data_IF_902907213694
#
_entry.id   IF_902907213694
#
_cell.length_a   1.000
_cell.length_b   1.000
_cell.length_c   1.000
_cell.angle_alpha   90.00
_cell.angle_beta   90.00
_cell.angle_gamma   90.00
#
_symmetry.space_group_name_H-M   'P 1'
#
loop_
_entity.id
_entity.type
_entity.pdbx_description
1 polymer ?
#
# COMPACT_ATOMS: atom_id res chain seq x y z
N UNK A 1 3.55 -34.19 -3.01
CA UNK A 1 2.58 -32.88 -2.85
C UNK A 1 2.74 -32.75 -1.55
N UNK A 2 3.01 -30.96 -1.48
CA UNK A 2 3.01 -30.32 0.11
C UNK A 2 2.05 -30.68 0.97
N UNK A 3 2.18 -31.19 2.55
CA UNK A 3 1.11 -31.50 3.38
C UNK A 3 0.88 -30.18 3.83
N UNK A 4 -0.37 -30.22 3.23
CA UNK A 4 -1.55 -28.71 3.81
C UNK A 4 -0.79 -27.83 5.20
N UNK A 5 -0.61 -26.82 5.43
CA UNK A 5 -0.48 -26.19 6.67
C UNK A 5 -1.02 -26.52 8.13
N UNK A 6 -2.31 -27.17 7.75
CA UNK A 6 -3.15 -27.69 8.67
C UNK A 6 -2.67 -28.81 9.19
N UNK A 7 -2.40 -29.46 8.76
CA UNK A 7 -1.97 -31.04 8.95
C UNK A 7 -0.66 -30.66 9.76
N UNK A 8 0.27 -29.96 9.34
CA UNK A 8 1.40 -29.57 10.22
C UNK A 8 1.26 -29.38 12.03
N UNK A 9 0.26 -28.12 11.22
CA UNK A 9 -0.27 -27.61 12.76
C UNK A 9 -0.99 -28.78 13.93
N UNK A 10 -1.68 -29.56 13.11
CA UNK A 10 -2.31 -30.78 13.89
C UNK A 10 -1.84 -31.33 14.38
N UNK A 11 -0.03 -32.10 14.18
CA UNK A 11 0.29 -32.72 14.50
C UNK A 11 1.78 -32.27 15.65
N UNK A 12 1.63 -30.68 15.87
CA UNK A 12 2.02 -30.02 16.32
C UNK A 12 1.79 -30.04 18.15
N UNK A 13 2.94 -30.53 19.00
CA UNK A 13 2.43 -30.58 20.50
C UNK A 13 2.05 -28.92 20.90
N UNK A 14 0.96 -28.73 21.68
CA UNK A 14 0.41 -27.86 21.96
C UNK A 14 1.04 -26.29 22.37
N UNK A 15 2.00 -26.81 23.04
CA UNK A 15 3.25 -26.16 23.63
C UNK A 15 3.99 -25.68 22.34
N UNK A 16 4.06 -26.02 21.28
CA UNK A 16 5.01 -25.36 20.10
C UNK A 16 3.56 -24.86 19.29
N UNK A 17 2.31 -25.42 19.48
CA UNK A 17 1.27 -24.10 18.59
C UNK A 17 1.35 -22.50 19.38
N UNK A 18 1.60 -22.90 20.93
CA UNK A 18 1.58 -21.76 21.72
C UNK A 18 2.58 -20.69 21.88
N UNK A 19 3.85 -21.36 21.54
CA UNK A 19 4.90 -20.83 20.80
C UNK A 19 4.98 -19.82 19.57
N UNK A 20 4.32 -20.76 18.39
CA UNK A 20 3.92 -20.29 17.06
C UNK A 20 3.25 -19.14 17.00
N UNK A 21 1.90 -19.20 17.52
CA UNK A 21 1.00 -18.51 17.71
C UNK A 21 1.32 -16.83 18.58
N UNK A 22 2.21 -17.24 19.75
CA UNK A 22 3.01 -16.27 20.14
C UNK A 22 3.80 -15.19 19.13
N UNK A 23 4.90 -16.08 18.49
CA UNK A 23 5.47 -15.01 17.86
C UNK A 23 4.68 -14.48 16.33
N UNK A 24 3.57 -15.37 15.69
CA UNK A 24 2.94 -14.61 14.93
C UNK A 24 1.99 -13.46 15.32
N UNK A 25 2.12 -13.24 16.63
CA UNK A 25 1.47 -12.22 17.38
C UNK A 25 1.91 -11.00 17.00
N UNK A 26 3.29 -11.14 17.54
CA UNK A 26 4.54 -10.16 17.67
C UNK A 26 4.92 -10.24 16.37
N UNK A 27 4.59 -10.74 15.33
CA UNK A 27 5.15 -10.50 14.01
C UNK A 27 3.76 -9.39 13.51
N UNK A 28 2.71 -9.72 13.70
CA UNK A 28 1.37 -8.84 13.49
C UNK A 28 1.29 -7.79 13.92
N UNK A 29 1.62 -7.10 15.29
CA UNK A 29 1.71 -6.19 15.73
C UNK A 29 2.68 -5.17 15.03
N UNK A 30 4.06 -6.13 14.72
CA UNK A 30 5.30 -4.86 14.32
C UNK A 30 4.50 -4.74 12.79
N UNK A 31 4.12 -5.93 12.25
CA UNK A 31 3.62 -5.59 10.74
C UNK A 31 2.46 -4.51 10.69
N UNK A 32 1.92 -4.54 11.74
CA UNK A 32 0.50 -3.82 11.70
C UNK A 32 1.44 -2.08 12.12
N UNK A 33 2.53 -1.58 13.02
CA UNK A 33 2.77 -0.68 13.21
C UNK A 33 3.69 0.11 12.31
N UNK A 34 4.19 -0.87 11.19
CA UNK A 34 4.88 -0.67 10.15
C UNK A 34 4.03 0.07 9.04
N UNK A 35 2.76 -0.47 9.30
CA UNK A 35 2.27 -0.32 8.15
C UNK A 35 1.59 0.92 8.33
N UNK A 36 1.21 1.34 9.44
CA UNK A 36 0.62 2.88 10.15
C UNK A 36 1.29 3.65 9.75
N UNK A 37 2.53 3.29 9.91
CA UNK A 37 4.00 4.60 10.22
C UNK A 37 4.31 4.89 8.22
N UNK A 38 3.86 3.85 7.06
CA UNK A 38 3.84 4.12 6.08
C UNK A 38 2.91 4.76 5.42
N UNK A 39 1.42 4.43 5.64
CA UNK A 39 0.50 5.23 5.84
C UNK A 39 0.40 6.63 5.98
N UNK A 40 1.15 6.94 7.22
CA UNK A 40 1.50 8.10 7.41
C UNK A 40 2.36 8.80 6.15
N UNK A 41 3.88 8.64 6.17
CA UNK A 41 4.33 8.87 5.05
C UNK A 41 3.88 9.10 3.38
N UNK A 42 3.23 8.14 3.28
CA UNK A 42 2.58 8.28 1.66
C UNK A 42 1.40 9.55 2.25
N UNK A 43 0.68 9.60 3.02
CA UNK A 43 -0.32 11.00 2.76
C UNK A 43 0.41 12.42 3.52
N UNK A 44 2.15 12.05 3.92
CA UNK A 44 2.71 13.10 3.66
C UNK A 44 2.93 13.26 2.31
N UNK A 45 3.83 12.66 1.99
CA UNK A 45 3.98 12.67 0.39
C UNK A 45 3.26 13.42 -0.53
N UNK A 46 2.03 13.07 -0.13
CA UNK A 46 0.73 13.30 -1.24
C UNK A 46 0.73 14.81 -0.67
N UNK A 47 0.16 15.28 0.29
CA UNK A 47 0.26 16.61 0.64
C UNK A 47 1.68 17.49 0.40
N UNK A 48 2.96 16.78 0.04
CA UNK A 48 4.18 17.68 -0.40
C UNK A 48 4.00 18.33 -1.72
N UNK A 49 3.62 16.73 -2.45
CA UNK A 49 3.28 16.52 -3.81
C UNK A 49 2.23 17.61 -4.42
N UNK A 50 1.07 18.09 -3.57
CA UNK A 50 0.11 19.53 -3.59
C UNK A 50 0.50 20.42 -3.46
N UNK A 51 1.28 20.74 -2.71
CA UNK A 51 1.76 21.86 -2.48
C UNK A 51 2.89 22.28 -3.87
N UNK A 52 3.86 21.28 -4.45
CA UNK A 52 4.74 21.83 -5.17
C UNK A 52 3.91 21.57 -6.83
N UNK A 53 2.84 20.92 -6.71
CA UNK A 53 1.44 21.74 -8.11
C UNK A 53 1.26 22.72 -7.86
N UNK A 54 1.10 23.44 -6.80
CA UNK A 54 0.26 24.72 -6.30
C UNK A 54 1.51 25.76 -7.19
N UNK A 55 3.07 25.02 -6.28
CA UNK A 55 4.33 26.59 -6.90
C UNK A 55 4.64 26.17 -8.02
N UNK A 56 4.91 25.11 -8.62
CA UNK A 56 5.26 24.79 -9.99
C UNK A 56 4.28 25.48 -11.10
N UNK A 57 2.50 25.81 -10.70
CA UNK A 57 1.46 26.67 -11.54
C UNK A 57 1.99 28.00 -11.45
N UNK A 58 2.16 28.45 -9.95
CA UNK A 58 2.96 29.96 -9.74
C UNK A 58 3.83 30.04 -10.70
N UNK A 59 5.11 29.13 -10.54
CA UNK A 59 6.10 29.57 -11.44
C UNK A 59 5.89 29.62 -12.74
N UNK A 60 5.01 29.03 -13.53
CA UNK A 60 5.13 28.98 -14.91
C UNK A 60 4.51 30.35 -15.73
N UNK A 61 3.46 30.76 -14.70
CA UNK A 61 3.15 32.20 -15.41
C UNK A 61 4.57 33.11 -15.20
N UNK A 62 5.48 32.91 -14.44
CA UNK A 62 6.25 33.60 -13.91
C UNK A 62 7.97 33.72 -14.95
N UNK A 63 8.22 31.76 -14.87
CA UNK A 63 9.57 31.51 -15.39
C UNK A 63 9.28 30.23 -15.06
N UNK A 64 9.09 29.74 -17.13
CA UNK A 64 9.66 28.57 -17.44
C UNK A 64 10.71 27.73 -16.98
N UNK A 65 11.80 28.26 -16.91
CA UNK A 65 12.78 26.88 -16.29
C UNK A 65 12.63 26.97 -14.86
N UNK A 66 11.94 27.81 -13.95
CA UNK A 66 11.59 27.18 -12.36
C UNK A 66 10.64 26.42 -12.17
N UNK A 67 9.13 26.29 -13.22
CA UNK A 67 8.75 25.58 -12.95
C UNK A 67 8.78 24.15 -13.89
N UNK A 68 10.11 24.45 -14.53
CA UNK A 68 10.75 22.85 -14.67
C UNK A 68 11.51 22.30 -13.65
N UNK A 69 11.75 23.23 -13.28
CA UNK A 69 12.74 22.85 -11.69
C UNK A 69 12.26 21.99 -10.82
N UNK A 70 10.64 23.14 -10.40
CA UNK A 70 9.66 21.97 -9.34
C UNK A 70 9.55 21.00 -10.04
N UNK A 71 9.06 20.63 -11.42
CA UNK A 71 8.38 19.28 -11.93
C UNK A 71 9.23 18.52 -12.00
N UNK A 72 10.59 18.71 -11.88
CA UNK A 72 11.56 18.05 -11.38
C UNK A 72 11.92 17.50 -10.18
N UNK A 73 11.13 18.07 -9.32
CA UNK A 73 11.03 17.49 -7.76
C UNK A 73 10.04 16.88 -7.34
N UNK A 74 8.74 17.11 -8.38
CA UNK A 74 7.63 16.24 -8.27
C UNK A 74 7.71 15.30 -8.67
N UNK A 75 8.80 14.87 -9.71
CA UNK A 75 9.22 13.64 -10.06
C UNK A 75 9.68 12.59 -9.40
N UNK A 76 10.55 13.22 -8.41
CA UNK A 76 11.05 12.78 -7.35
C UNK A 76 10.27 11.95 -6.06
N UNK A 77 8.95 13.14 -6.00
CA UNK A 77 8.17 13.02 -4.51
C UNK A 77 7.39 11.74 -5.32
N UNK A 78 6.86 11.29 -6.81
CA UNK A 78 6.12 10.17 -6.86
C UNK A 78 6.73 9.45 -7.00
N UNK A 79 7.97 9.18 -7.28
CA UNK A 79 9.06 8.04 -7.25
C UNK A 79 9.40 7.73 -5.52
N UNK A 80 9.39 8.02 -4.83
CA UNK A 80 9.44 8.38 -3.32
C UNK A 80 7.42 7.49 -2.85
N UNK A 81 6.57 7.83 -3.57
CA UNK A 81 5.08 8.03 -3.04
C UNK A 81 4.98 6.12 -3.84
N UNK A 82 5.51 6.25 -4.84
CA UNK A 82 5.52 4.40 -5.14
C UNK A 82 6.60 3.78 -4.94
N UNK A 83 7.31 4.15 -4.40
CA UNK A 83 8.13 3.07 -3.38
C UNK A 83 7.91 2.72 -1.63
N UNK A 84 7.27 3.87 -1.26
CA UNK A 84 5.94 3.76 -0.03
C UNK A 84 5.17 3.12 -0.12
N UNK A 85 4.29 3.30 -1.57
CA UNK A 85 3.10 2.14 -1.46
C UNK A 85 3.72 0.70 -1.64
N UNK A 86 4.53 0.74 -2.55
CA UNK A 86 4.99 -0.58 -2.95
C UNK A 86 5.52 -1.50 -1.74
N UNK A 87 6.12 -0.99 -0.98
CA UNK A 87 7.02 -0.82 1.16
C UNK A 87 5.23 -1.66 1.45
N UNK A 88 4.04 -0.46 1.62
CA UNK A 88 2.91 -0.96 2.41
C UNK A 88 2.07 -1.97 1.91
N UNK A 89 2.21 -2.34 0.31
CA UNK A 89 1.86 -3.45 -0.16
C UNK A 89 2.34 -4.96 0.50
N UNK A 90 3.36 -5.08 0.62
CA UNK A 90 4.21 -5.84 1.33
C UNK A 90 4.12 -6.02 2.53
N UNK A 91 3.70 -4.76 3.23
CA UNK A 91 3.70 -4.88 5.08
C UNK A 91 2.38 -5.70 4.87
N UNK A 92 1.35 -5.15 3.86
CA UNK A 92 0.02 -5.66 3.95
C UNK A 92 -0.16 -7.33 4.20
N UNK A 93 0.25 -7.67 3.31
CA UNK A 93 0.78 -8.96 2.80
C UNK A 93 1.23 -9.65 3.67
N UNK A 94 2.07 -9.58 4.47
CA UNK A 94 2.83 -9.65 5.81
C UNK A 94 1.78 -9.71 6.97
N UNK A 95 1.36 -8.74 7.07
CA UNK A 95 0.08 -8.70 8.45
C UNK A 95 -0.93 -9.97 7.97
N UNK A 96 -1.69 -10.02 6.78
CA UNK A 96 -2.62 -10.91 6.38
C UNK A 96 -1.62 -12.50 6.87
N UNK A 97 -0.65 -12.55 6.23
CA UNK A 97 0.08 -14.05 6.61
C UNK A 97 -0.36 -14.15 8.11
N UNK A 98 0.39 -13.34 8.84
CA UNK A 98 0.23 -13.81 10.58
C UNK A 98 -0.91 -13.54 11.10
N UNK A 99 -1.81 -13.09 10.45
CA UNK A 99 -3.16 -13.13 11.07
C UNK A 99 -3.89 -14.19 10.88
N UNK A 100 -3.80 -14.77 9.28
CA UNK A 100 -4.13 -15.95 8.89
C UNK A 100 -3.83 -17.18 9.35
N UNK A 101 -1.87 -17.06 9.80
CA UNK A 101 -1.65 -18.58 10.79
C UNK A 101 -1.86 -18.40 12.26
N UNK A 102 -2.41 -17.49 12.87
CA UNK A 102 -2.98 -16.97 14.16
C UNK A 102 -4.16 -17.94 13.95
N UNK A 103 -5.23 -17.52 13.12
CA UNK A 103 -6.54 -18.11 13.05
C UNK A 103 -6.34 -19.55 12.74
N UNK A 104 -5.41 -19.82 11.93
CA UNK A 104 -5.73 -21.39 12.13
C UNK A 104 -4.91 -22.21 13.42
N UNK A 105 -3.74 -21.63 14.00
CA UNK A 105 -3.56 -22.00 14.89
C UNK A 105 -4.75 -22.28 15.99
N UNK A 106 -5.40 -21.37 16.07
CA UNK A 106 -6.56 -21.47 16.80
C UNK A 106 -7.90 -22.26 16.98
N UNK A 107 -7.75 -22.02 15.40
CA UNK A 107 -8.47 -23.53 14.77
C UNK A 107 -8.42 -24.60 15.56
N UNK A 108 -7.17 -25.35 14.77
CA UNK A 108 -6.60 -26.68 15.05
C UNK A 108 -6.26 -26.64 16.66
N UNK A 109 -6.05 -25.27 17.55
CA UNK A 109 -6.46 -25.61 19.26
C UNK A 109 -8.09 -26.04 19.36
N UNK A 110 -8.58 -25.59 18.46
CA UNK A 110 -9.93 -25.94 19.57
C UNK A 110 -10.79 -26.98 18.89
N UNK A 111 -9.49 -27.63 17.87
CA UNK A 111 -10.37 -28.93 17.26
C UNK A 111 -11.69 -28.48 15.88
N UNK A 112 -11.30 -27.30 15.49
CA UNK A 112 -12.21 -27.03 14.46
C UNK A 112 -11.55 -27.76 12.96
N UNK A 113 -13.09 -27.90 11.82
CA UNK A 113 -12.10 -28.60 10.29
C UNK A 113 -11.71 -27.46 9.69
N UNK A 114 -10.98 -28.05 8.78
CA UNK A 114 -10.20 -27.35 7.58
C UNK A 114 -11.43 -27.08 6.77
N UNK A 115 -12.04 -25.47 6.56
CA UNK A 115 -12.64 -24.88 5.46
C UNK A 115 -12.00 -24.22 4.90
N UNK A 116 -11.46 -24.75 3.43
CA UNK A 116 -10.63 -23.36 2.27
C UNK A 116 -11.64 -22.11 2.01
N UNK A 117 -13.20 -21.89 2.12
CA UNK A 117 -14.57 -21.33 1.74
C UNK A 117 -13.96 -20.07 2.84
N UNK A 118 -13.78 -20.19 4.36
CA UNK A 118 -13.05 -19.03 4.96
C UNK A 118 -11.81 -18.40 4.71
N UNK A 119 -10.90 -19.30 4.01
CA UNK A 119 -9.70 -18.42 3.98
C UNK A 119 -9.38 -17.67 2.59
N UNK A 120 -10.60 -18.29 1.38
CA UNK A 120 -10.81 -17.38 0.44
C UNK A 120 -11.75 -15.68 0.50
N UNK A 121 -12.67 -15.96 1.72
CA UNK A 121 -13.23 -14.79 2.12
C UNK A 121 -12.57 -13.76 2.52
N UNK A 122 -11.42 -14.48 2.99
CA UNK A 122 -10.44 -13.25 3.62
C UNK A 122 -9.44 -12.97 2.30
N UNK A 123 -8.97 -13.34 1.51
CA UNK A 123 -7.98 -12.62 0.48
C UNK A 123 -8.89 -12.09 -0.24
N UNK A 124 -9.70 -11.89 -0.22
CA UNK A 124 -10.57 -11.26 -1.62
C UNK A 124 -10.74 -9.78 -1.50
N UNK A 125 -10.73 -9.50 -0.11
CA UNK A 125 -11.16 -7.91 0.14
C UNK A 125 -10.09 -7.51 0.59
N UNK A 126 -8.94 -8.05 0.90
CA UNK A 126 -7.27 -7.02 1.32
C UNK A 126 -7.10 -7.24 -0.26
N UNK A 127 -7.00 -8.06 -0.92
CA UNK A 127 -6.28 -7.75 -2.20
C UNK A 127 -7.09 -6.81 -3.42
N UNK A 128 -8.49 -6.72 -3.26
CA UNK A 128 -9.47 -6.12 -4.16
C UNK A 128 -8.57 -4.67 -3.69
N UNK A 129 -8.56 -4.21 -3.00
CA UNK A 129 -8.45 -2.74 -2.39
C UNK A 129 -6.72 -2.28 -2.65
N UNK A 130 -5.87 -3.41 -3.29
CA UNK A 130 -4.53 -3.77 -3.56
C UNK A 130 -4.24 -3.05 -5.26
N UNK A 131 -4.92 -3.85 -5.70
CA UNK A 131 -4.56 -3.77 -7.41
C UNK A 131 -5.31 -2.36 -8.05
N UNK A 132 -6.47 -1.84 -7.14
CA UNK A 132 -7.22 -0.54 -7.44
C UNK A 132 -6.08 0.47 -6.97
N UNK A 133 -5.18 0.90 -6.39
CA UNK A 133 -4.54 1.74 -6.09
C UNK A 133 -2.89 1.68 -6.91
N UNK A 134 -2.50 0.71 -7.00
CA UNK A 134 -1.24 0.26 -7.78
C UNK A 134 -1.47 0.41 -8.96
N UNK A 135 -1.87 0.39 -9.55
CA UNK A 135 -2.22 0.37 -10.98
C UNK A 135 -2.63 1.75 -11.48
N UNK A 136 -3.38 2.65 -10.30
CA UNK A 136 -3.47 3.98 -10.68
C UNK A 136 -2.33 4.66 -10.48
N UNK A 137 -0.92 4.09 -9.85
CA UNK A 137 0.00 5.41 -9.50
C UNK A 137 1.14 4.89 -10.21
N UNK A 138 1.21 3.94 -10.92
CA UNK A 138 2.08 3.21 -12.11
C UNK A 138 2.76 4.35 -13.81
N UNK A 139 1.51 5.16 -13.49
CA UNK A 139 1.46 6.06 -14.72
C UNK A 139 2.29 7.04 -14.18
N UNK A 140 3.88 7.17 -14.57
CA UNK A 140 4.53 8.64 -14.30
C UNK A 140 4.24 8.96 -15.73
N UNK A 141 3.99 8.73 -16.53
CA UNK A 141 3.42 9.52 -17.76
C UNK A 141 2.19 10.86 -18.09
N UNK A 142 3.05 11.99 -18.51
CA UNK A 142 1.73 13.11 -18.43
C UNK A 142 2.04 14.01 -17.95
N UNK A 143 2.86 13.96 -16.58
CA UNK A 143 3.43 14.92 -15.89
C UNK A 143 3.29 16.50 -16.30
N UNK A 144 3.61 16.47 -17.23
CA UNK A 144 4.03 17.83 -18.23
C UNK A 144 2.73 17.81 -18.98
N UNK A 145 1.82 16.95 -19.36
CA UNK A 145 0.42 16.70 -20.08
C UNK A 145 -0.77 17.10 -19.17
N UNK A 146 -0.69 17.02 -17.48
CA UNK A 146 -1.33 16.97 -16.73
C UNK A 146 -1.11 18.51 -16.36
N UNK A 147 -0.08 19.13 -16.16
CA UNK A 147 0.52 20.22 -16.03
C UNK A 147 -0.39 21.62 -17.15
N UNK A 148 -0.13 20.65 -18.43
CA UNK A 148 -0.92 21.55 -19.61
C UNK A 148 -1.91 21.63 -19.72
N UNK A 149 -2.74 20.39 -19.17
CA UNK A 149 -4.13 20.23 -19.63
C UNK A 149 -4.90 21.24 -18.13
N UNK A 150 -3.99 21.24 -17.04
CA UNK A 150 -4.56 22.26 -15.84
C UNK A 150 -4.65 23.37 -16.49
N UNK A 151 -3.40 23.75 -17.08
CA UNK A 151 -3.39 25.09 -17.74
C UNK A 151 -4.34 25.34 -19.15
N UNK A 152 -4.37 24.76 -19.65
CA UNK A 152 -5.47 24.95 -20.70
C UNK A 152 -6.76 24.54 -20.61
N UNK A 153 -6.95 24.15 -19.40
CA UNK A 153 -8.70 24.68 -18.65
C UNK A 153 -8.67 25.89 -18.04
N UNK A 154 -7.45 26.36 -17.09
CA UNK A 154 -7.42 27.60 -16.76
C UNK A 154 -7.78 28.86 -17.55
N UNK A 155 -7.08 28.67 -19.15
CA UNK A 155 -6.54 29.63 -20.10
C UNK A 155 -8.44 30.03 -20.67
N UNK A 156 -8.32 28.58 -21.16
CA UNK A 156 -9.97 28.51 -21.81
C UNK A 156 -11.55 29.43 -21.39
N UNK A 157 -11.20 29.98 -20.09
CA UNK A 157 -12.17 30.73 -19.13
C UNK A 157 -12.33 32.15 -19.97
N UNK A 158 -11.32 32.54 -20.86
CA UNK A 158 -10.54 34.04 -20.64
C UNK A 158 -11.30 34.64 -22.58
N UNK A 159 -12.42 34.04 -23.21
CA UNK A 159 -12.74 34.39 -24.56
C UNK A 159 -14.35 34.33 -24.10
N UNK A 160 -14.73 35.40 -24.03
CA UNK A 160 -16.27 36.51 -24.42
C UNK A 160 -15.64 37.84 -24.10
#
# INVERSE_FOLDING_TARGET
>A
MAKPIYDKLAKMSKRKQDSLEYDHQQHLTRFSNAKEGKVNEVQSLDKRLEKLRSKASKELESSVPRALGTAMEMRHVKADMLIAKSVLSVLRANQFYHRLMIMLIQDVKAGVEYDPSRVDNMASSEFSELVEGSILSTNLDGILGDLRSELDGHVGGGEQ
#
